data_IF_856671378421
#
_entry.id   IF_856671378421
#
_cell.length_a   1.000
_cell.length_b   1.000
_cell.length_c   1.000
_cell.angle_alpha   90.00
_cell.angle_beta   90.00
_cell.angle_gamma   90.00
#
_symmetry.space_group_name_H-M   'P 1'
#
loop_
_entity.id
_entity.type
_entity.pdbx_description
1 polymer ?
#
# COMPACT_ATOMS: atom_id res chain seq x y z
N UNK A 1 -17.23 -1.11 27.15
CA UNK A 1 -16.18 -1.20 26.22
C UNK A 1 -16.25 -2.91 26.84
N UNK A 2 -16.10 -3.79 25.79
CA UNK A 2 -15.41 -5.35 25.42
C UNK A 2 -13.78 -5.20 25.89
N UNK A 3 -13.71 -5.76 26.26
CA UNK A 3 -12.07 -5.72 26.45
C UNK A 3 -11.11 -6.70 24.96
N UNK A 4 -10.09 -6.06 24.79
CA UNK A 4 -10.02 -6.36 23.34
C UNK A 4 -8.56 -8.11 24.16
N UNK A 5 -9.24 -9.01 24.15
CA UNK A 5 -8.12 -10.24 24.53
C UNK A 5 -7.07 -10.32 23.69
N UNK A 6 -6.98 -10.35 21.97
CA UNK A 6 -6.17 -10.97 21.23
C UNK A 6 -5.85 -10.21 19.80
N UNK A 7 -4.51 -10.59 19.34
CA UNK A 7 -4.51 -9.37 18.24
C UNK A 7 -5.96 -9.97 17.21
N UNK A 8 -6.07 -11.13 16.97
CA UNK A 8 -7.29 -11.41 16.08
C UNK A 8 -8.81 -10.66 15.93
N UNK A 9 -8.99 -10.65 17.24
CA UNK A 9 -10.16 -9.81 17.58
C UNK A 9 -9.45 -8.66 17.42
N UNK A 10 -8.72 -7.82 17.79
CA UNK A 10 -8.27 -6.57 17.48
C UNK A 10 -8.06 -5.75 15.78
N UNK A 11 -7.94 -6.95 15.03
CA UNK A 11 -7.84 -6.69 13.36
C UNK A 11 -9.17 -6.53 13.27
N UNK A 12 -10.42 -7.33 13.37
CA UNK A 12 -11.89 -7.25 13.45
C UNK A 12 -12.28 -5.73 13.91
N UNK A 13 -11.62 -5.42 14.98
CA UNK A 13 -12.45 -4.44 15.93
C UNK A 13 -11.37 -3.05 15.29
N UNK A 14 -10.41 -3.12 14.87
CA UNK A 14 -9.80 -1.96 13.72
C UNK A 14 -10.46 -0.98 13.14
N UNK A 15 -11.39 -2.13 11.87
CA UNK A 15 -12.12 -1.87 10.98
C UNK A 15 -13.74 -0.95 11.83
N UNK A 16 -14.00 -1.36 12.87
CA UNK A 16 -15.14 -1.02 13.18
C UNK A 16 -15.41 -0.43 14.33
N UNK A 17 -14.30 -0.45 15.50
CA UNK A 17 -14.08 0.14 16.56
C UNK A 17 -12.89 0.25 16.96
N UNK A 18 -12.26 1.32 16.40
CA UNK A 18 -10.59 1.39 16.05
C UNK A 18 -9.96 2.47 17.83
N UNK A 19 -10.45 2.76 18.30
CA UNK A 19 -9.99 3.97 19.39
C UNK A 19 -9.95 2.86 20.54
N UNK A 20 -10.69 1.79 20.95
CA UNK A 20 -10.31 0.20 21.93
C UNK A 20 -9.27 -0.60 21.47
N UNK A 21 -9.01 -0.23 20.10
CA UNK A 21 -7.34 -1.41 19.62
C UNK A 21 -6.47 -0.25 19.60
N UNK A 22 -6.48 0.51 19.16
CA UNK A 22 -5.13 1.78 19.49
C UNK A 22 -4.88 1.99 20.78
N UNK A 23 -5.73 2.61 21.71
CA UNK A 23 -5.61 2.62 23.05
C UNK A 23 -5.06 1.10 23.70
N UNK A 24 -5.34 -0.22 23.78
CA UNK A 24 -4.57 -1.12 23.70
C UNK A 24 -3.53 -1.38 23.21
N UNK A 25 -2.88 -0.64 22.09
CA UNK A 25 -1.95 -0.76 21.35
C UNK A 25 -0.67 -0.26 21.96
N UNK A 26 -1.15 0.95 22.45
CA UNK A 26 -0.24 1.67 23.63
C UNK A 26 0.88 1.29 24.43
N UNK A 27 0.20 0.02 25.32
CA UNK A 27 0.55 -1.08 25.96
C UNK A 27 0.57 -1.97 26.25
N UNK A 28 0.96 -2.43 24.71
CA UNK A 28 1.00 -4.09 24.40
C UNK A 28 2.14 -4.10 23.56
N UNK A 29 3.17 -4.66 23.38
CA UNK A 29 4.03 -5.38 22.77
C UNK A 29 4.01 -6.48 21.65
N UNK A 30 4.44 -6.15 20.57
CA UNK A 30 3.97 -7.50 19.73
C UNK A 30 3.70 -7.94 19.36
N UNK A 31 1.89 -7.62 19.42
CA UNK A 31 1.28 -7.55 18.56
C UNK A 31 1.21 -7.21 17.11
N UNK A 32 1.79 -6.37 17.03
CA UNK A 32 1.85 -5.65 15.03
C UNK A 32 2.60 -6.47 14.29
N UNK A 33 3.36 -7.75 14.68
CA UNK A 33 3.33 -8.75 14.15
C UNK A 33 2.37 -9.43 13.54
N UNK A 34 1.48 -9.90 13.55
CA UNK A 34 0.41 -10.44 13.38
C UNK A 34 -0.08 -9.62 11.97
N UNK A 35 -0.68 -8.30 11.73
CA UNK A 35 -1.26 -7.64 11.11
C UNK A 35 0.39 -7.39 9.75
N UNK A 36 1.54 -7.27 10.38
CA UNK A 36 2.53 -7.29 9.50
C UNK A 36 3.09 -8.53 8.52
N UNK A 37 2.75 -10.11 9.14
CA UNK A 37 2.80 -10.94 8.31
C UNK A 37 1.21 -11.39 7.63
N UNK A 38 0.28 -11.17 8.34
CA UNK A 38 -1.35 -10.59 7.28
C UNK A 38 -1.04 -10.27 6.06
N UNK A 39 -0.44 -8.66 6.26
CA UNK A 39 -0.16 -7.81 5.42
C UNK A 39 1.09 -7.88 4.18
N UNK A 40 2.01 -8.86 4.77
CA UNK A 40 3.08 -9.22 3.84
C UNK A 40 2.90 -10.43 2.80
N UNK A 41 2.18 -11.62 3.41
CA UNK A 41 1.56 -12.16 2.52
C UNK A 41 0.29 -12.10 2.30
N UNK A 42 -0.53 -11.09 1.82
CA UNK A 42 -1.66 -10.56 1.04
C UNK A 42 -0.76 -9.51 0.18
N UNK A 43 0.18 -9.02 0.46
CA UNK A 43 1.00 -8.23 -0.94
C UNK A 43 1.47 -8.91 -1.71
N UNK A 44 1.74 -10.62 -1.12
CA UNK A 44 2.86 -11.02 -2.13
C UNK A 44 2.15 -12.34 -2.71
N UNK A 45 1.09 -12.79 -2.58
CA UNK A 45 0.37 -13.57 -2.93
C UNK A 45 -0.77 -13.66 -4.80
N UNK A 46 -0.50 -12.27 -4.63
CA UNK A 46 -1.67 -12.11 -5.76
C UNK A 46 -0.54 -11.69 -7.02
N UNK A 47 0.70 -11.35 -6.66
CA UNK A 47 2.44 -10.99 -7.30
C UNK A 47 2.38 -12.86 -7.99
N UNK A 48 3.42 -13.80 -6.86
CA UNK A 48 2.90 -15.06 -7.10
C UNK A 48 2.28 -15.36 -8.07
N UNK A 49 0.69 -15.45 -7.58
CA UNK A 49 -0.18 -15.76 -8.47
C UNK A 49 -0.63 -15.30 -10.40
N UNK A 50 -0.45 -14.27 -10.10
CA UNK A 50 -0.42 -13.47 -11.37
C UNK A 50 0.66 -13.84 -12.33
N UNK A 51 2.15 -13.95 -11.88
CA UNK A 51 3.14 -14.55 -12.72
C UNK A 51 3.18 -16.01 -12.70
N UNK A 52 2.31 -16.54 -12.04
CA UNK A 52 2.09 -18.04 -12.20
C UNK A 52 0.66 -18.72 -13.65
N UNK A 53 -0.27 -17.19 -13.30
CA UNK A 53 -1.49 -17.18 -14.57
C UNK A 53 -1.21 -16.90 -15.90
N UNK A 54 -0.08 -15.55 -15.75
CA UNK A 54 -0.22 -14.89 -17.63
C UNK A 54 0.34 -15.60 -18.04
N UNK A 55 0.32 -15.55 -19.67
CA UNK A 55 1.01 -15.86 -20.85
C UNK A 55 2.18 -14.88 -20.57
N UNK A 56 3.54 -15.51 -20.23
CA UNK A 56 4.94 -14.63 -20.01
C UNK A 56 5.21 -14.52 -21.40
N UNK A 57 4.93 -14.72 -22.22
CA UNK A 57 5.05 -14.30 -23.61
C UNK A 57 4.53 -13.16 -24.45
N UNK A 58 3.40 -13.39 -23.73
CA UNK A 58 2.66 -11.96 -24.23
C UNK A 58 2.99 -10.31 -23.50
N UNK A 59 3.17 -10.77 -21.68
CA UNK A 59 3.79 -10.07 -20.55
C UNK A 59 4.79 -9.24 -21.04
N UNK A 60 6.17 -9.86 -22.16
CA UNK A 60 7.01 -9.48 -21.93
C UNK A 60 7.37 -8.43 -23.31
N UNK A 61 6.64 -9.14 -23.94
CA UNK A 61 5.44 -7.86 -25.04
C UNK A 61 5.15 -6.92 -24.99
N UNK A 62 4.39 -7.24 -24.41
CA UNK A 62 3.25 -6.00 -23.79
C UNK A 62 4.28 -5.01 -22.93
N UNK A 63 4.79 -5.45 -21.96
CA UNK A 63 5.89 -4.63 -21.21
C UNK A 63 7.32 -3.49 -22.01
N UNK A 64 7.27 -4.48 -23.36
CA UNK A 64 8.46 -4.12 -24.12
C UNK A 64 7.87 -3.20 -25.01
N UNK A 65 6.10 -3.04 -25.18
CA UNK A 65 5.61 -2.36 -26.37
C UNK A 65 5.77 -1.05 -25.21
N UNK A 66 5.36 -1.12 -23.92
CA UNK A 66 5.19 0.29 -22.69
C UNK A 66 6.27 0.58 -22.73
N UNK A 67 7.47 0.07 -23.11
CA UNK A 67 8.90 0.89 -22.03
C UNK A 67 9.49 1.48 -23.02
N UNK A 68 9.64 1.07 -24.31
CA UNK A 68 10.63 0.90 -25.51
C UNK A 68 10.03 1.93 -26.17
N UNK A 69 8.62 1.81 -26.62
CA UNK A 69 8.05 2.84 -27.78
C UNK A 69 8.47 2.05 -28.70
N UNK A 70 8.67 2.93 -30.13
CA UNK A 70 9.38 3.05 -31.60
C UNK A 70 10.62 1.95 -31.70
N UNK A 71 11.50 1.20 -30.84
CA UNK A 71 12.88 0.65 -31.18
C UNK A 71 12.29 -0.02 -32.13
N UNK A 72 13.81 -0.34 -32.41
CA UNK A 72 14.20 -1.81 -33.59
C UNK A 72 13.78 -3.30 -33.06
N UNK A 73 13.63 -3.69 -34.05
CA UNK A 73 13.35 -5.63 -33.80
C UNK A 73 14.18 -5.81 -32.93
N UNK A 74 15.54 -6.05 -33.27
CA UNK A 74 16.70 -6.63 -32.68
C UNK A 74 16.93 -5.91 -30.70
N UNK A 75 16.45 -4.45 -30.78
CA UNK A 75 16.71 -3.94 -29.27
C UNK A 75 15.52 -4.57 -28.74
N UNK A 76 14.26 -4.50 -29.69
CA UNK A 76 12.76 -5.52 -28.81
C UNK A 76 13.33 -6.79 -28.14
N UNK A 77 13.80 -7.77 -28.92
CA UNK A 77 14.52 -9.16 -28.91
C UNK A 77 15.31 -9.04 -27.94
N UNK A 78 16.29 -8.75 -27.71
CA UNK A 78 17.36 -8.47 -26.74
C UNK A 78 17.57 -7.72 -25.23
N UNK A 79 15.47 -6.51 -25.21
CA UNK A 79 15.03 -6.29 -24.16
C UNK A 79 13.83 -7.51 -23.64
N UNK A 80 13.43 -8.28 -24.21
CA UNK A 80 12.18 -9.43 -24.08
C UNK A 80 13.20 -10.90 -23.88
N UNK A 81 14.53 -11.11 -24.11
CA UNK A 81 15.60 -12.09 -24.04
C UNK A 81 15.58 -12.00 -22.38
N UNK A 82 15.95 -10.69 -21.64
CA UNK A 82 16.39 -10.83 -20.24
C UNK A 82 15.63 -10.94 -19.41
N UNK A 83 14.12 -10.81 -19.89
CA UNK A 83 12.71 -10.85 -19.13
C UNK A 83 12.71 -12.20 -19.04
N UNK A 84 12.98 -12.97 -17.78
CA UNK A 84 12.78 -14.86 -17.44
C UNK A 84 11.69 -14.53 -16.88
N UNK A 85 10.98 -15.17 -16.82
CA UNK A 85 9.60 -14.74 -15.54
C UNK A 85 10.13 -15.17 -14.29
N UNK A 86 10.85 -16.42 -13.98
CA UNK A 86 11.63 -16.32 -12.82
C UNK A 86 12.18 -14.74 -12.59
N UNK A 87 12.95 -14.40 -13.03
CA UNK A 87 13.59 -13.44 -12.67
C UNK A 87 12.82 -12.14 -12.37
N UNK A 88 11.82 -11.83 -13.44
CA UNK A 88 10.86 -11.03 -13.16
C UNK A 88 9.85 -11.07 -12.01
N UNK A 89 9.56 -12.11 -11.45
CA UNK A 89 8.37 -12.47 -10.59
C UNK A 89 9.17 -12.45 -9.30
N UNK A 90 10.75 -13.04 -9.15
CA UNK A 90 11.28 -12.92 -7.88
C UNK A 90 11.41 -11.06 -7.33
N UNK A 91 11.82 -10.71 -8.56
CA UNK A 91 12.41 -9.19 -8.67
C UNK A 91 11.81 -8.59 -8.16
N UNK A 92 10.11 -8.43 -8.37
CA UNK A 92 9.34 -8.16 -8.27
C UNK A 92 8.45 -8.45 -6.85
N UNK A 93 8.60 -9.84 -6.64
CA UNK A 93 8.71 -10.23 -4.86
C UNK A 93 9.90 -9.50 -3.55
N UNK A 94 10.75 -9.46 -4.25
CA UNK A 94 11.42 -8.94 -3.68
C UNK A 94 11.12 -7.14 -3.11
N UNK A 95 10.92 -6.86 -4.63
CA UNK A 95 10.41 -5.50 -4.49
C UNK A 95 9.62 -4.97 -3.60
N UNK A 96 8.99 -5.47 -3.74
CA UNK A 96 7.20 -5.49 -3.01
C UNK A 96 7.27 -5.63 -1.35
N UNK A 97 8.07 -6.66 -0.89
CA UNK A 97 8.63 -6.87 -0.05
C UNK A 97 9.27 -5.96 0.73
N UNK A 98 10.99 -5.52 0.31
CA UNK A 98 11.38 -4.08 0.91
C UNK A 98 10.68 -3.34 0.63
N UNK A 99 10.08 -2.91 -0.48
CA UNK A 99 9.28 -1.16 0.15
C UNK A 99 8.53 -1.33 0.71
N UNK A 100 7.70 -2.16 1.06
CA UNK A 100 6.34 -2.37 2.14
C UNK A 100 7.01 -2.04 3.53
N UNK A 101 8.40 -2.51 3.61
CA UNK A 101 9.10 -2.36 4.75
C UNK A 101 9.45 -1.00 4.92
N UNK A 102 9.69 -0.45 4.24
CA UNK A 102 10.62 0.71 4.22
C UNK A 102 9.80 1.92 3.53
N UNK A 103 8.52 1.80 3.42
CA UNK A 103 7.76 2.57 3.25
C UNK A 103 6.91 2.88 4.73
N UNK A 104 6.65 1.89 5.47
CA UNK A 104 6.12 1.47 6.85
C UNK A 104 7.49 2.31 7.79
N UNK A 105 8.83 2.27 7.85
CA UNK A 105 9.54 2.80 8.38
C UNK A 105 9.78 4.21 8.44
N UNK A 106 9.88 4.72 7.11
CA UNK A 106 9.90 6.55 6.86
C UNK A 106 8.18 6.70 7.23
N UNK A 107 7.35 6.06 7.18
CA UNK A 107 6.20 6.97 7.72
C UNK A 107 6.49 6.45 9.06
N UNK A 108 6.88 5.56 10.14
CA UNK A 108 6.98 5.39 11.27
C UNK A 108 8.03 6.75 11.76
N UNK A 109 9.07 6.90 11.39
CA UNK A 109 10.29 7.89 11.13
C UNK A 109 9.11 9.49 11.39
N UNK A 110 8.32 9.26 10.07
CA UNK A 110 7.45 10.67 10.17
C UNK A 110 6.97 11.03 11.39
N UNK A 111 6.13 10.19 11.99
CA UNK A 111 5.12 9.84 13.15
C UNK A 111 5.90 10.36 14.43
N UNK A 112 6.40 9.57 14.54
CA UNK A 112 8.10 9.81 15.77
C UNK A 112 8.33 11.01 15.62
N UNK A 113 8.82 11.38 14.42
CA UNK A 113 9.25 13.00 14.63
C UNK A 113 8.17 14.07 14.77
N UNK A 114 6.84 13.82 14.51
CA UNK A 114 5.63 14.81 14.79
C UNK A 114 5.58 14.75 16.11
N UNK A 115 5.54 13.71 16.71
CA UNK A 115 4.78 13.45 18.15
C UNK A 115 6.00 13.64 19.35
N UNK A 116 7.51 13.57 18.92
CA UNK A 116 8.83 13.78 19.95
C UNK A 116 8.42 14.98 20.79
N UNK A 117 7.57 15.98 20.06
CA UNK A 117 7.88 17.25 21.73
C UNK A 117 6.33 16.94 22.26
N UNK A 118 5.79 16.23 21.98
CA UNK A 118 4.58 15.81 22.95
C UNK A 118 4.81 14.88 24.12
N UNK A 119 4.80 15.08 25.77
CA UNK A 119 4.29 14.70 26.53
C UNK A 119 3.94 13.28 27.24
N UNK A 120 2.49 13.21 26.33
CA UNK A 120 1.73 12.23 26.14
C UNK A 120 2.54 11.06 25.82
N UNK A 121 3.03 11.70 24.75
CA UNK A 121 3.88 10.61 23.76
C UNK A 121 4.95 10.17 24.34
N UNK A 122 4.76 8.37 25.10
CA UNK A 122 5.79 8.03 25.16
C UNK A 122 6.46 6.88 24.47
N UNK A 123 5.86 6.81 23.41
CA UNK A 123 6.16 5.98 22.34
C UNK A 123 7.23 6.28 21.38
N UNK A 124 8.06 5.20 21.19
CA UNK A 124 9.58 5.16 20.30
C UNK A 124 9.07 4.78 18.97
N UNK A 125 9.83 4.46 18.19
CA UNK A 125 10.05 4.78 16.62
C UNK A 125 9.18 3.22 15.93
N UNK A 126 9.87 2.24 17.06
CA UNK A 126 9.26 0.66 16.85
C UNK A 126 8.11 0.79 17.49
N UNK A 127 7.48 1.59 18.42
CA UNK A 127 5.82 1.60 18.29
C UNK A 127 5.35 2.05 16.90
N UNK A 128 5.64 3.30 17.07
CA UNK A 128 5.00 3.79 15.63
C UNK A 128 5.25 2.86 14.83
N UNK A 129 6.01 2.29 14.22
CA UNK A 129 6.24 1.27 13.50
C UNK A 129 5.10 0.58 12.96
N UNK A 130 5.29 -0.39 14.52
CA UNK A 130 4.46 -1.53 14.94
C UNK A 130 2.74 -0.69 14.63
N UNK A 131 2.33 0.76 14.70
CA UNK A 131 1.21 1.16 14.49
C UNK A 131 1.13 1.12 13.04
N UNK A 132 1.79 1.44 12.27
CA UNK A 132 1.64 1.82 10.62
C UNK A 132 0.98 0.54 9.82
N UNK A 133 1.75 -1.03 10.74
CA UNK A 133 0.89 -2.05 10.36
C UNK A 133 -0.36 -2.24 10.60
N UNK A 134 -0.71 -1.78 11.57
CA UNK A 134 -2.55 -1.40 12.19
C UNK A 134 -3.01 -0.86 11.06
N UNK A 135 -2.52 0.10 11.13
CA UNK A 135 -2.97 1.28 9.62
C UNK A 135 -3.46 1.47 8.57
N UNK A 136 -2.39 0.06 8.03
CA UNK A 136 -1.76 -0.67 6.48
C UNK A 136 -3.27 -1.45 6.05
N UNK A 137 -3.97 -2.13 7.48
CA UNK A 137 -5.37 -3.28 7.71
C UNK A 137 -6.19 -3.13 6.14
N UNK A 138 -6.44 -1.57 5.88
CA UNK A 138 -7.36 -1.31 4.86
C UNK A 138 -6.49 -1.82 3.56
N UNK A 139 -6.14 -2.15 3.13
CA UNK A 139 -5.06 -2.18 2.11
C UNK A 139 -4.90 -3.91 1.47
N UNK A 140 -5.98 -4.07 2.61
CA UNK A 140 -6.08 -6.16 2.50
C UNK A 140 -7.28 -6.37 1.40
N UNK A 141 -8.17 -5.09 1.12
CA UNK A 141 -9.09 -4.98 0.46
C UNK A 141 -8.41 -4.56 -1.04
N UNK A 142 -7.49 -3.90 -1.36
CA UNK A 142 -6.96 -3.63 -2.66
C UNK A 142 -6.39 -5.61 -2.84
N UNK A 143 -5.69 -6.42 -2.12
CA UNK A 143 -4.90 -7.69 -2.05
C UNK A 143 -6.30 -8.00 -2.62
N UNK A 144 -6.96 -8.63 -1.47
CA UNK A 144 -8.50 -9.28 -2.46
C UNK A 144 -9.13 -9.01 -3.40
N UNK A 145 -9.02 -7.60 -3.88
CA UNK A 145 -9.83 -7.04 -5.08
C UNK A 145 -8.75 -7.94 -6.33
N UNK A 146 -7.90 -7.51 -6.12
CA UNK A 146 -6.26 -8.38 -6.71
C UNK A 146 -6.57 -9.56 -7.03
N UNK A 147 -7.02 -10.43 -5.72
CA UNK A 147 -7.08 -11.72 -6.01
C UNK A 147 -8.17 -12.25 -6.91
N UNK A 148 -9.63 -11.53 -6.66
CA UNK A 148 -10.57 -11.18 -7.43
C UNK A 148 -10.41 -11.39 -9.10
N UNK A 149 -9.73 -10.84 -9.04
CA UNK A 149 -9.41 -10.25 -10.65
C UNK A 149 -8.74 -11.27 -11.40
N UNK A 150 -7.84 -12.01 -10.74
CA UNK A 150 -7.14 -12.69 -11.30
C UNK A 150 -8.00 -14.52 -11.06
N UNK A 151 -8.58 -14.20 -10.04
CA UNK A 151 -9.53 -15.62 -10.52
C UNK A 151 -10.98 -15.26 -11.46
N UNK A 152 -11.25 -14.38 -11.78
CA UNK A 152 -12.23 -13.76 -12.39
C UNK A 152 -11.58 -14.19 -13.74
N UNK A 153 -10.20 -13.55 -14.24
CA UNK A 153 -9.83 -13.41 -15.38
C UNK A 153 -10.48 -14.64 -16.41
N UNK A 154 -11.03 -14.32 -17.60
CA UNK A 154 -11.13 -15.30 -18.53
C UNK A 154 -9.87 -15.76 -19.76
N UNK A 155 -8.94 -15.10 -19.62
CA UNK A 155 -7.86 -14.63 -20.43
C UNK A 155 -6.44 -14.74 -19.82
N UNK A 156 -5.43 -15.45 -20.12
CA UNK A 156 -4.02 -15.13 -19.61
C UNK A 156 -3.19 -14.08 -20.21
N UNK A 157 -4.11 -13.19 -20.68
CA UNK A 157 -3.29 -11.62 -20.93
C UNK A 157 -4.12 -10.77 -19.60
N UNK A 158 -3.11 -10.93 -18.62
CA UNK A 158 -3.94 -10.20 -17.90
C UNK A 158 -3.27 -8.60 -17.72
N UNK A 159 -3.57 -8.08 -18.01
CA UNK A 159 -3.22 -6.48 -17.88
C UNK A 159 -2.34 -6.01 -16.43
N UNK A 160 -1.55 -5.81 -15.92
CA UNK A 160 -0.95 -5.83 -14.43
C UNK A 160 -1.78 -4.47 -14.00
N UNK A 161 -2.22 -3.91 -13.97
CA UNK A 161 -3.09 -2.26 -13.54
C UNK A 161 -3.90 -2.40 -13.37
N UNK A 162 -4.89 -4.19 -13.81
CA UNK A 162 -6.20 -4.66 -13.75
C UNK A 162 -5.40 -5.55 -12.01
N UNK A 163 -4.58 -5.79 -11.54
CA UNK A 163 -4.21 -6.07 -10.04
C UNK A 163 -4.69 -4.37 -9.10
N UNK A 164 -5.04 -3.70 -9.27
CA UNK A 164 -4.95 -2.30 -8.55
C UNK A 164 -6.18 -1.75 -8.95
N UNK A 165 -7.76 -2.74 -8.56
CA UNK A 165 -8.84 -1.94 -8.56
C UNK A 165 -9.44 -0.89 -8.00
N UNK A 166 -8.73 -0.53 -7.00
CA UNK A 166 -9.51 0.28 -6.29
C UNK A 166 -8.35 1.88 -6.01
N UNK A 167 -7.38 1.64 -7.08
CA UNK A 167 -7.20 3.04 -7.77
C UNK A 167 -7.97 3.84 -8.76
N UNK A 168 -7.73 4.99 -8.80
CA UNK A 168 -8.73 6.46 -9.60
C UNK A 168 -8.39 5.76 -11.12
N UNK A 169 -6.68 5.82 -11.55
CA UNK A 169 -6.14 4.80 -12.64
C UNK A 169 -7.40 3.86 -12.83
N UNK A 170 -7.79 3.50 -12.49
CA UNK A 170 -8.38 2.15 -12.66
C UNK A 170 -10.18 2.27 -12.88
N UNK A 171 -10.56 2.85 -11.73
CA UNK A 171 -12.04 3.33 -11.65
C UNK A 171 -12.07 4.20 -12.73
N UNK A 172 -11.40 4.95 -13.43
CA UNK A 172 -11.70 6.02 -14.11
C UNK A 172 -11.17 5.73 -15.66
N UNK A 173 -10.66 5.03 -15.86
CA UNK A 173 -9.76 4.10 -16.99
C UNK A 173 -8.69 5.40 -17.27
N UNK A 174 -7.66 5.34 -16.61
CA UNK A 174 -6.88 6.25 -16.94
C UNK A 174 -5.79 5.63 -17.57
N UNK A 175 -5.51 6.30 -18.79
CA UNK A 175 -4.30 5.46 -19.02
C UNK A 175 -2.81 6.03 -19.47
N UNK A 176 -1.52 5.56 -18.99
CA UNK A 176 -0.25 5.92 -18.98
C UNK A 176 -0.26 7.09 -19.66
N UNK A 177 -0.63 7.61 -20.44
CA UNK A 177 -0.62 9.00 -21.61
C UNK A 177 -1.40 9.92 -20.68
N UNK A 178 -2.39 9.90 -20.39
CA UNK A 178 -3.33 11.00 -19.23
C UNK A 178 -2.09 11.94 -18.28
N UNK A 179 -2.73 13.10 -18.30
CA UNK A 179 -1.98 14.54 -17.70
C UNK A 179 -2.47 13.82 -15.88
N UNK A 180 -3.62 12.81 -15.72
CA UNK A 180 -3.59 12.67 -14.79
C UNK A 180 -3.71 11.41 -14.06
N UNK A 181 -2.47 10.46 -14.85
CA UNK A 181 -2.15 8.98 -14.50
C UNK A 181 -1.55 9.06 -13.19
N UNK A 182 -0.87 10.24 -12.96
CA UNK A 182 -0.25 9.82 -11.71
C UNK A 182 -0.83 10.16 -10.34
N UNK A 183 -1.90 11.17 -10.59
CA UNK A 183 -3.01 11.60 -9.71
C UNK A 183 -3.62 10.36 -9.79
N UNK A 184 -4.32 9.75 -10.43
CA UNK A 184 -4.86 8.00 -10.57
C UNK A 184 -4.47 7.06 -9.60
N UNK A 185 -3.01 7.12 -9.21
CA UNK A 185 -2.82 6.19 -8.66
C UNK A 185 -3.36 6.06 -7.06
N UNK A 186 -3.79 7.06 -6.92
CA UNK A 186 -4.80 7.17 -5.31
C UNK A 186 -5.39 6.09 -5.60
N UNK A 187 -5.27 5.58 -4.40
CA UNK A 187 -6.22 4.25 -4.00
C UNK A 187 -7.31 4.47 -3.02
N UNK A 188 -8.72 4.47 -3.03
CA UNK A 188 -9.51 4.42 -1.98
C UNK A 188 -8.94 4.12 -0.79
N UNK A 189 -8.57 2.79 -0.37
CA UNK A 189 -8.04 2.17 0.98
C UNK A 189 -7.06 3.20 1.80
N UNK A 190 -6.36 4.14 1.14
CA UNK A 190 -5.45 5.07 1.56
C UNK A 190 -6.34 6.13 2.51
N UNK A 191 -7.78 6.57 2.16
CA UNK A 191 -8.83 7.37 3.06
C UNK A 191 -8.98 6.86 4.48
N UNK A 192 -9.19 5.43 4.22
CA UNK A 192 -9.72 4.85 5.33
C UNK A 192 -7.95 4.76 6.47
N UNK A 193 -6.65 4.10 5.60
CA UNK A 193 -5.80 3.99 6.80
C UNK A 193 -5.70 5.64 7.18
N UNK A 194 -5.78 6.72 6.47
CA UNK A 194 -5.31 8.08 7.32
C UNK A 194 -6.45 8.14 8.33
N UNK A 195 -7.81 7.47 8.29
CA UNK A 195 -8.37 8.01 9.71
C UNK A 195 -8.25 7.21 10.57
N UNK A 196 -7.54 5.93 10.51
CA UNK A 196 -7.34 4.94 11.15
C UNK A 196 -5.20 5.30 11.96
N UNK A 197 -5.05 6.15 11.23
CA UNK A 197 -3.68 6.61 11.75
C UNK A 197 -4.33 7.93 12.64
N UNK A 198 -5.21 8.77 11.97
CA UNK A 198 -5.96 10.22 13.09
C UNK A 198 -6.41 9.65 14.39
N UNK A 199 -6.65 8.26 14.30
CA UNK A 199 -7.56 7.71 15.46
C UNK A 199 -6.12 7.11 16.50
N UNK A 200 -5.42 6.95 15.60
CA UNK A 200 -4.44 6.33 16.33
C UNK A 200 -3.36 7.49 16.99
N UNK A 201 -2.86 8.37 16.50
CA UNK A 201 -2.66 9.70 17.08
C UNK A 201 -3.26 10.66 18.04
N UNK A 202 -4.50 10.25 18.02
CA UNK A 202 -5.61 11.20 18.90
C UNK A 202 -5.59 9.75 20.05
N UNK A 203 -5.17 8.63 20.07
CA UNK A 203 -4.95 8.23 21.19
C UNK A 203 -3.69 8.34 22.04
N UNK A 204 -2.41 8.57 21.49
CA UNK A 204 -1.44 8.39 22.02
C UNK A 204 -0.82 9.49 22.40
N UNK A 205 -0.86 10.93 21.62
CA UNK A 205 -0.71 12.06 21.67
C UNK A 205 -1.78 12.59 22.31
N UNK A 206 -1.36 13.76 22.77
CA UNK A 206 -2.26 14.99 23.00
C UNK A 206 -2.85 16.33 22.55
N UNK A 207 -2.64 15.52 20.66
CA UNK A 207 -3.20 16.64 19.74
C UNK A 207 -4.13 16.69 19.75
N UNK A 208 -5.15 17.85 19.49
CA UNK A 208 -6.06 18.19 19.38
C UNK A 208 -6.50 17.64 17.77
N UNK A 209 -7.80 17.08 17.65
CA UNK A 209 -8.50 16.29 16.95
C UNK A 209 -8.12 16.62 14.92
N UNK A 210 -8.04 18.29 15.19
CA UNK A 210 -7.61 19.00 13.86
C UNK A 210 -5.94 18.70 13.84
N UNK A 211 -5.14 18.75 14.04
CA UNK A 211 -3.80 18.59 14.56
C UNK A 211 -3.65 16.95 13.82
N UNK A 212 -4.27 16.06 14.78
CA UNK A 212 -3.81 14.66 14.44
C UNK A 212 -4.50 14.17 12.68
N UNK A 213 -5.86 14.30 12.63
CA UNK A 213 -6.17 14.50 11.20
C UNK A 213 -5.10 15.23 10.16
N UNK A 214 -4.18 16.48 10.17
CA UNK A 214 -3.64 17.28 9.42
C UNK A 214 -2.01 16.03 9.46
N UNK A 215 -1.76 15.77 10.92
CA UNK A 215 -0.17 15.32 10.48
C UNK A 215 -0.70 13.58 10.22
N UNK A 216 -1.84 12.59 10.16
CA UNK A 216 -2.27 11.18 9.64
C UNK A 216 -1.93 11.75 7.66
N UNK A 217 -3.16 13.14 7.32
CA UNK A 217 -3.15 13.31 5.82
C UNK A 217 -1.73 13.71 5.38
N UNK A 218 -0.91 14.48 5.99
CA UNK A 218 0.07 15.18 5.04
C UNK A 218 0.74 14.61 4.23
N UNK A 219 1.28 13.36 4.55
CA UNK A 219 2.33 12.44 3.40
C UNK A 219 1.73 12.03 2.59
N UNK A 220 0.36 11.87 2.53
CA UNK A 220 -0.56 11.64 0.99
C UNK A 220 -1.14 12.80 0.21
N UNK A 221 -0.88 14.05 0.95
CA UNK A 221 -1.37 15.55 0.36
C UNK A 221 -0.34 15.85 -0.21
N UNK A 222 0.69 15.84 0.47
CA UNK A 222 2.12 16.29 0.00
C UNK A 222 1.79 16.35 -1.54
N UNK A 223 2.28 14.45 -1.45
CA UNK A 223 2.32 13.52 -2.73
C UNK A 223 1.26 13.59 -3.84
N UNK A 224 0.25 13.91 -3.96
CA UNK A 224 -0.69 14.30 -4.85
C UNK A 224 -0.89 15.43 -5.13
N UNK A 225 -1.04 16.42 -4.20
CA UNK A 225 -0.71 17.79 -3.82
C UNK A 225 0.46 18.06 -5.24
N UNK A 226 1.71 17.38 -4.99
CA UNK A 226 3.25 18.07 -6.11
C UNK A 226 2.28 17.05 -7.14
N UNK A 227 1.92 16.18 -7.76
CA UNK A 227 1.52 15.90 -8.90
C UNK A 227 0.13 16.63 -9.69
N UNK A 228 -0.54 17.28 -8.91
CA UNK A 228 -1.57 18.40 -8.93
C UNK A 228 -1.06 19.51 -9.71
N UNK A 229 0.55 20.14 -9.20
CA UNK A 229 0.69 21.46 -9.62
C UNK A 229 1.61 20.91 -10.89
N UNK A 230 1.85 19.90 -11.03
CA UNK A 230 3.01 19.47 -12.53
C UNK A 230 1.43 19.32 -13.59
N UNK A 231 -0.06 18.58 -12.79
CA UNK A 231 -0.98 18.48 -13.97
C UNK A 231 -1.20 20.19 -14.27
N UNK A 232 -1.46 21.06 -13.44
CA UNK A 232 -2.00 22.52 -13.90
C UNK A 232 -0.73 23.12 -14.16
N UNK A 233 0.41 23.19 -14.18
CA UNK A 233 1.17 24.33 -14.88
C UNK A 233 1.39 23.59 -16.59
#
# INVERSE_FOLDING_TARGET
MQEISNPFQAISETFFRPNGVFRKLATTDNWSWVPFFILMSMSLVPVYLYFQTIDFDWYRNFIADMQLGDVSPAEKEAFTERMTQGFVMWSTIVSVFLGVIILNAIYAGYLTFMARNDEKSVQGFTDWYGMTWWTALPSLLTSFAALLVLVMASTHEIDPASLSPLTFTWIFGLTPDSAFYNIGQFRLDMLWSIYLTAVAIGQWTSFSNKKAWMVAAAPVTIIYGIWLVFVLL
#
